data_IF_415984950656
#
_entry.id   IF_415984950656
#
_cell.length_a   1.000
_cell.length_b   1.000
_cell.length_c   1.000
_cell.angle_alpha   90.00
_cell.angle_beta   90.00
_cell.angle_gamma   90.00
#
_symmetry.space_group_name_H-M   'P 1'
#
loop_
_entity.id
_entity.type
_entity.pdbx_description
1 polymer ?
#
# COMPACT_ATOMS: atom_id res chain seq x y z
N UNK A 1 -14.59 -2.22 -10.21
CA UNK A 1 -13.39 -2.97 -10.49
C UNK A 1 -12.53 -2.79 -9.41
N UNK A 2 -12.17 -3.31 -8.07
CA UNK A 2 -11.24 -3.15 -6.94
C UNK A 2 -10.25 -3.00 -7.12
N UNK A 3 -9.54 -1.78 -7.51
CA UNK A 3 -8.58 -1.71 -8.04
C UNK A 3 -7.12 -2.39 -6.43
N UNK A 4 -6.22 -2.93 -7.37
CA UNK A 4 -5.12 -3.21 -5.94
C UNK A 4 -3.98 -3.03 -6.55
N UNK A 5 -2.92 -2.89 -4.95
CA UNK A 5 -1.72 -2.75 -5.42
C UNK A 5 -0.67 -3.66 -4.79
N UNK A 6 0.64 -3.99 -5.20
CA UNK A 6 1.51 -4.61 -4.50
C UNK A 6 2.69 -4.38 -3.84
N UNK A 7 3.09 -4.70 -2.76
CA UNK A 7 4.44 -3.89 -1.94
C UNK A 7 5.38 -4.37 -1.38
N UNK A 8 6.32 -3.94 -0.75
CA UNK A 8 7.10 -4.95 -0.31
C UNK A 8 8.42 -5.51 -0.97
N UNK A 9 9.50 -6.28 -0.25
CA UNK A 9 10.22 -6.98 -0.63
C UNK A 9 9.73 -8.04 -1.75
N UNK A 10 8.31 -8.49 -1.62
CA UNK A 10 7.91 -9.42 -2.14
C UNK A 10 6.53 -8.81 -3.02
N UNK A 11 6.72 -7.66 -3.49
CA UNK A 11 5.59 -7.32 -4.66
C UNK A 11 5.01 -8.07 -5.56
N UNK A 12 6.22 -8.58 -6.13
CA UNK A 12 6.03 -9.49 -7.26
C UNK A 12 5.16 -10.84 -6.78
N UNK A 13 5.56 -11.47 -5.99
CA UNK A 13 4.88 -13.01 -5.42
C UNK A 13 3.43 -12.49 -4.94
N UNK A 14 3.05 -11.07 -4.54
CA UNK A 14 1.64 -10.78 -4.22
C UNK A 14 0.90 -10.48 -5.69
N UNK A 15 1.40 -9.69 -5.84
CA UNK A 15 0.63 -9.67 -7.75
C UNK A 15 0.79 -10.99 -8.36
N UNK A 16 1.31 -11.55 -8.23
CA UNK A 16 1.34 -13.45 -9.02
C UNK A 16 -0.15 -14.06 -8.06
N UNK A 17 -0.35 -13.63 -6.77
CA UNK A 17 -1.02 -14.20 -5.73
C UNK A 17 -2.19 -13.42 -6.17
N UNK A 18 -2.99 -11.99 -6.55
CA UNK A 18 -3.75 -11.78 -6.88
C UNK A 18 -4.05 -12.11 -8.09
N UNK A 19 -3.49 -12.45 -8.80
CA UNK A 19 -3.67 -13.22 -10.23
C UNK A 19 -4.50 -14.23 -10.34
N UNK A 20 -3.79 -15.34 -9.61
CA UNK A 20 -4.32 -16.38 -9.16
C UNK A 20 -5.63 -16.42 -8.06
N UNK A 21 -5.79 -15.39 -7.41
CA UNK A 21 -7.15 -15.00 -7.08
C UNK A 21 -8.33 -14.62 -7.91
N UNK A 22 -7.70 -14.44 -9.25
CA UNK A 22 -8.45 -13.90 -10.34
C UNK A 22 -8.71 -12.42 -10.09
N UNK A 23 -8.11 -11.84 -9.42
CA UNK A 23 -8.14 -10.12 -9.53
C UNK A 23 -7.19 -9.92 -11.20
N UNK A 24 -8.22 -8.22 -11.07
CA UNK A 24 -6.85 -7.72 -11.84
C UNK A 24 -5.32 -7.39 -11.76
N UNK A 25 -4.64 -7.50 -12.88
CA UNK A 25 -3.31 -7.08 -12.71
C UNK A 25 -3.23 -5.65 -11.43
N UNK A 26 -2.48 -5.75 -10.27
CA UNK A 26 -2.27 -4.80 -10.04
C UNK A 26 -1.76 -3.25 -10.85
N UNK A 27 -2.83 -1.84 -10.08
CA UNK A 27 -2.34 -0.74 -10.93
C UNK A 27 -0.37 0.07 -10.44
N UNK A 28 0.36 -0.82 -9.42
CA UNK A 28 1.37 -0.73 -9.52
C UNK A 28 2.12 -1.63 -8.79
N UNK A 29 3.62 -2.20 -8.43
CA UNK A 29 4.03 -3.38 -7.83
C UNK A 29 5.24 -2.41 -7.74
N UNK A 30 5.31 -2.40 -6.22
CA UNK A 30 6.26 -1.19 -5.92
C UNK A 30 6.75 -1.44 -4.18
N UNK A 31 8.24 -1.52 -4.60
CA UNK A 31 9.26 -1.74 -3.44
C UNK A 31 8.76 -0.95 -2.47
N UNK A 32 9.08 0.05 -2.39
CA UNK A 32 9.67 1.29 -1.83
C UNK A 32 8.10 1.91 -1.16
N UNK A 33 7.92 1.73 0.31
CA UNK A 33 6.68 2.30 0.68
C UNK A 33 5.97 3.71 0.20
N UNK A 34 7.00 4.37 0.17
CA UNK A 34 6.68 5.84 -0.84
C UNK A 34 6.31 5.81 -1.96
N UNK A 35 6.64 4.89 -3.24
CA UNK A 35 6.82 5.18 -4.31
C UNK A 35 4.92 4.10 -4.17
N UNK A 36 4.51 3.06 -3.17
CA UNK A 36 3.83 2.60 -3.33
C UNK A 36 2.45 3.42 -2.75
N UNK A 37 2.26 4.36 -1.91
CA UNK A 37 1.83 5.47 -1.14
C UNK A 37 1.31 6.64 -2.31
N UNK A 38 2.33 7.24 -2.93
CA UNK A 38 2.09 7.69 -3.97
C UNK A 38 1.41 6.35 -5.35
N UNK A 39 1.46 5.74 -5.74
CA UNK A 39 0.37 4.88 -6.89
C UNK A 39 -0.66 4.52 -6.44
N UNK A 40 -0.77 4.62 -4.64
CA UNK A 40 -2.23 4.52 -4.47
C UNK A 40 -3.40 5.40 -3.72
N UNK A 41 -2.41 6.87 -3.86
CA UNK A 41 -2.89 8.04 -4.03
C UNK A 41 -3.15 8.74 -5.27
N UNK A 42 -2.40 8.59 -5.76
CA UNK A 42 -2.57 9.04 -7.31
C UNK A 42 -3.94 7.60 -8.22
N UNK A 43 -4.21 7.21 -7.66
CA UNK A 43 -5.15 6.04 -8.53
C UNK A 43 -6.45 5.69 -7.41
N UNK A 44 -6.63 6.44 -5.99
CA UNK A 44 -7.88 6.12 -5.35
C UNK A 44 -8.64 8.05 -5.75
N UNK A 45 -9.57 7.99 -5.83
CA UNK A 45 -10.33 9.03 -6.00
C UNK A 45 -10.68 9.88 -4.30
N UNK A 46 -10.51 11.17 -4.77
CA UNK A 46 -11.07 11.92 -3.41
C UNK A 46 -12.52 11.54 -2.76
N UNK A 47 -12.61 11.50 -1.36
CA UNK A 47 -13.23 10.50 -0.78
C UNK A 47 -13.84 9.81 -0.29
N UNK A 48 -12.83 8.56 -1.78
CA UNK A 48 -12.81 7.23 -1.32
C UNK A 48 -11.60 6.83 -0.49
N UNK A 49 -11.45 4.89 0.10
CA UNK A 49 -10.90 4.72 0.67
C UNK A 49 -9.96 3.17 0.38
N UNK A 50 -8.60 3.35 0.49
CA UNK A 50 -8.09 2.53 0.65
C UNK A 50 -7.95 1.56 1.81
N UNK A 51 -7.28 0.43 1.47
CA UNK A 51 -6.93 -0.54 2.78
C UNK A 51 -5.75 -1.05 2.18
N UNK A 52 -4.88 -1.58 3.36
CA UNK A 52 -3.84 -2.34 3.31
C UNK A 52 -3.86 -3.29 4.39
N UNK A 53 -3.55 -4.51 3.85
CA UNK A 53 -3.18 -5.49 4.70
C UNK A 53 -1.43 -5.98 4.29
N UNK A 54 -0.63 -5.52 5.45
CA UNK A 54 0.40 -6.19 4.95
C UNK A 54 0.97 -7.04 6.41
N UNK A 55 2.19 -7.39 6.64
CA UNK A 55 2.89 -7.83 7.38
C UNK A 55 4.07 -7.27 8.26
N UNK A 56 4.12 -7.20 9.64
CA UNK A 56 4.29 -6.55 10.40
C UNK A 56 5.55 -5.40 9.97
N UNK A 57 6.27 -5.65 9.38
CA UNK A 57 7.48 -4.62 8.93
C UNK A 57 7.02 -3.92 7.88
N UNK A 58 6.24 -4.57 6.83
CA UNK A 58 6.27 -3.72 5.87
C UNK A 58 5.03 -2.49 6.20
N UNK A 59 4.39 -3.31 7.27
CA UNK A 59 3.47 -2.61 8.02
C UNK A 59 3.79 -0.70 8.81
N UNK A 60 4.78 -1.10 9.41
CA UNK A 60 5.87 -0.25 10.07
C UNK A 60 6.48 0.35 8.97
N UNK A 61 6.82 -0.04 8.04
CA UNK A 61 7.35 1.16 6.91
C UNK A 61 6.51 2.04 6.49
N UNK A 62 5.53 1.57 5.84
CA UNK A 62 4.19 2.27 5.38
C UNK A 62 3.73 3.87 6.84
N UNK A 63 3.61 2.96 7.87
CA UNK A 63 3.39 3.92 8.76
C UNK A 63 4.94 5.24 9.28
N UNK A 64 5.67 4.43 8.92
CA UNK A 64 7.00 5.82 8.86
C UNK A 64 6.57 6.43 7.43
N UNK A 65 6.15 6.21 6.58
CA UNK A 65 6.32 7.02 5.50
C UNK A 65 5.05 7.87 5.80
N UNK A 66 4.12 7.47 6.13
CA UNK A 66 2.57 8.29 6.40
C UNK A 66 2.93 9.28 7.29
N UNK A 67 3.89 9.08 8.79
CA UNK A 67 3.93 9.88 9.42
C UNK A 67 5.26 10.92 8.83
N UNK A 68 6.28 10.72 7.95
CA UNK A 68 6.93 11.61 7.30
C UNK A 68 5.99 12.61 6.38
N UNK A 69 5.08 12.11 6.04
CA UNK A 69 4.14 12.99 5.20
C UNK A 69 2.53 14.07 6.15
N UNK A 70 3.07 13.75 7.38
CA UNK A 70 2.15 14.46 8.43
C UNK A 70 0.69 13.64 8.06
N UNK A 71 0.39 12.50 7.51
CA UNK A 71 -0.96 11.69 7.72
C UNK A 71 -1.07 11.07 8.80
N UNK A 72 -0.79 10.64 9.52
CA UNK A 72 -0.65 10.11 10.89
C UNK A 72 -0.05 10.60 11.86
N UNK A 73 -0.41 10.99 13.09
CA UNK A 73 0.12 10.66 14.18
C UNK A 73 1.37 10.17 14.90
N UNK A 74 2.11 10.47 16.02
CA UNK A 74 3.35 9.44 16.55
C UNK A 74 2.31 8.65 16.81
N UNK A 75 2.97 7.01 17.50
CA UNK A 75 2.66 6.17 18.01
C UNK A 75 3.14 6.62 19.42
N UNK A 76 1.90 6.66 20.04
CA UNK A 76 2.11 7.28 21.58
C UNK A 76 2.02 8.66 21.50
N UNK A 77 0.53 8.53 21.54
CA UNK A 77 0.10 9.81 22.45
C UNK A 77 -0.73 9.16 23.42
N UNK A 78 -0.91 8.97 24.38
CA UNK A 78 -1.99 8.52 25.82
C UNK A 78 -2.63 7.28 25.99
#
# INVERSE_FOLDING_TARGET
>A
MDASWAGGDRAEDMALRLKYAGWPAPGAIEHEAAALLDAIVAQTAPGDRAFVLATYTAMLDLRAELQRRGAVGAFWEG
#
